data_IF_022319001463
#
_entry.id   IF_022319001463
#
_cell.length_a   1.000
_cell.length_b   1.000
_cell.length_c   1.000
_cell.angle_alpha   90.00
_cell.angle_beta   90.00
_cell.angle_gamma   90.00
#
_symmetry.space_group_name_H-M   'P 1'
#
loop_
_entity.id
_entity.type
_entity.pdbx_description
1 polymer ?
#
# COMPACT_ATOMS: atom_id res chain seq x y z
N UNK A 1 -10.78 -45.15 -20.03
CA UNK A 1 -10.07 -44.21 -20.26
C UNK A 1 -10.79 -42.74 -19.63
N UNK A 2 -10.42 -42.89 -18.73
CA UNK A 2 -10.57 -41.91 -17.81
C UNK A 2 -9.93 -40.64 -17.76
N UNK A 3 -10.20 -39.67 -17.86
CA UNK A 3 -9.75 -38.24 -18.10
C UNK A 3 -9.07 -37.84 -16.74
N UNK A 4 -8.08 -37.00 -16.68
CA UNK A 4 -7.37 -36.94 -15.06
C UNK A 4 -7.92 -35.35 -15.32
N UNK A 5 -9.14 -35.14 -14.91
CA UNK A 5 -9.33 -33.50 -14.88
C UNK A 5 -8.55 -32.70 -13.79
N UNK A 6 -7.49 -31.95 -14.43
CA UNK A 6 -6.42 -31.45 -13.62
C UNK A 6 -7.12 -29.86 -12.76
N UNK A 7 -7.36 -30.26 -12.07
CA UNK A 7 -7.79 -28.51 -10.62
C UNK A 7 -6.93 -27.92 -10.58
N UNK A 8 -7.26 -27.29 -11.36
CA UNK A 8 -6.07 -25.94 -10.93
C UNK A 8 -6.51 -25.56 -9.46
N UNK A 9 -5.01 -25.27 -9.22
CA UNK A 9 -4.94 -25.33 -7.37
C UNK A 9 -5.47 -23.72 -7.29
N UNK A 10 -6.65 -23.89 -6.45
CA UNK A 10 -7.00 -22.12 -5.95
C UNK A 10 -5.75 -21.34 -5.66
N UNK A 11 -6.54 -19.88 -6.04
CA UNK A 11 -5.19 -18.60 -5.32
C UNK A 11 -5.19 -18.42 -3.68
N UNK A 12 -5.97 -19.18 -3.36
CA UNK A 12 -5.82 -18.94 -1.35
C UNK A 12 -4.67 -20.59 -1.17
N UNK A 13 -4.40 -21.36 -2.17
CA UNK A 13 -3.15 -22.49 -1.48
C UNK A 13 -1.53 -21.17 -1.48
N UNK A 14 -1.37 -20.35 -2.38
CA UNK A 14 -0.08 -20.01 -2.62
C UNK A 14 0.01 -18.93 -1.45
N UNK A 15 -0.77 -18.16 -0.94
CA UNK A 15 -0.75 -17.64 0.07
C UNK A 15 -0.56 -18.07 1.55
N UNK A 16 -1.04 -19.07 1.27
CA UNK A 16 -0.55 -19.66 3.19
C UNK A 16 0.98 -19.92 3.53
N UNK A 17 2.00 -19.75 2.88
CA UNK A 17 3.06 -19.71 3.01
C UNK A 17 3.68 -18.12 3.31
N UNK A 18 2.65 -16.97 3.46
CA UNK A 18 3.05 -15.72 4.37
C UNK A 18 2.73 -16.09 5.48
N UNK A 19 1.78 -16.35 5.97
CA UNK A 19 1.33 -15.94 7.45
C UNK A 19 2.41 -16.20 8.41
N UNK A 20 3.59 -16.56 8.52
CA UNK A 20 4.70 -16.81 9.31
C UNK A 20 4.10 -17.33 10.59
N UNK A 21 4.01 -15.90 11.12
CA UNK A 21 2.99 -16.06 12.97
C UNK A 21 1.68 -16.95 12.86
N UNK A 22 1.09 -16.61 11.92
CA UNK A 22 -0.02 -18.12 12.00
C UNK A 22 0.81 -18.91 12.25
N UNK A 23 1.50 -19.13 10.96
CA UNK A 23 2.45 -20.98 10.99
C UNK A 23 3.17 -21.05 12.26
N UNK A 24 3.66 -20.43 13.22
CA UNK A 24 4.16 -20.78 14.39
C UNK A 24 3.18 -21.42 15.35
N UNK A 25 2.04 -20.11 15.26
CA UNK A 25 0.66 -21.03 16.06
C UNK A 25 0.44 -22.56 15.79
N UNK A 26 0.42 -22.62 14.34
CA UNK A 26 -0.23 -23.70 13.99
C UNK A 26 1.07 -24.93 14.49
N UNK A 27 1.88 -24.09 14.12
CA UNK A 27 3.12 -25.41 14.59
C UNK A 27 3.22 -26.01 15.83
N UNK A 28 2.91 -25.02 16.75
CA UNK A 28 2.80 -25.06 18.11
C UNK A 28 1.31 -26.17 18.78
N UNK A 29 0.51 -26.42 17.62
CA UNK A 29 -0.36 -26.72 17.91
C UNK A 29 -1.76 -26.32 18.05
N UNK A 30 -1.70 -24.43 17.49
CA UNK A 30 -2.64 -24.08 18.28
C UNK A 30 -3.59 -23.84 16.60
N UNK A 31 -4.77 -24.16 16.49
CA UNK A 31 -5.73 -23.83 15.75
C UNK A 31 -6.48 -22.66 15.85
N UNK A 32 -6.90 -22.02 14.32
CA UNK A 32 -7.90 -20.71 14.68
C UNK A 32 -9.04 -21.20 14.54
N UNK A 33 -9.71 -20.52 15.88
CA UNK A 33 -11.52 -20.54 15.35
C UNK A 33 -12.09 -20.43 14.35
N UNK A 34 -11.67 -19.07 13.55
CA UNK A 34 -12.01 -18.33 11.99
C UNK A 34 -10.81 -17.85 11.67
N UNK A 35 -11.05 -17.67 10.20
CA UNK A 35 -10.10 -16.72 9.31
C UNK A 35 -10.76 -16.36 8.75
N UNK A 36 -10.07 -15.15 8.10
CA UNK A 36 -11.10 -14.23 6.72
C UNK A 36 -10.20 -13.29 5.80
N UNK A 37 -10.00 -13.49 4.92
CA UNK A 37 -9.23 -13.06 4.35
C UNK A 37 -9.87 -11.86 3.91
N UNK A 38 -9.18 -10.63 3.30
CA UNK A 38 -9.59 -9.39 3.13
C UNK A 38 -9.13 -9.06 2.11
N UNK A 39 -9.64 -7.14 1.35
CA UNK A 39 -8.44 -7.02 0.06
C UNK A 39 -7.43 -6.38 0.52
N UNK A 40 -6.61 -6.64 -0.38
CA UNK A 40 -5.04 -6.45 -0.43
C UNK A 40 -4.31 -7.38 0.13
N UNK A 41 -4.72 -8.50 0.57
CA UNK A 41 -3.77 -9.56 1.17
C UNK A 41 -3.87 -9.43 2.54
N UNK A 42 -4.68 -8.57 3.34
CA UNK A 42 -4.75 -8.55 4.87
C UNK A 42 -6.07 -9.95 5.24
N UNK A 43 -5.59 -10.02 6.43
CA UNK A 43 -5.97 -11.20 6.98
C UNK A 43 -6.87 -11.27 8.68
N UNK A 44 -7.99 -11.50 8.90
CA UNK A 44 -8.34 -11.24 10.90
C UNK A 44 -8.44 -12.96 10.94
N UNK A 45 -8.03 -12.89 11.61
CA UNK A 45 -7.86 -14.43 13.07
C UNK A 45 -8.18 -14.44 14.19
N UNK A 46 -8.95 -15.11 14.92
CA UNK A 46 -9.68 -15.56 15.90
C UNK A 46 -8.15 -16.83 16.52
N UNK A 47 -7.91 -17.12 17.60
CA UNK A 47 -7.57 -17.69 18.12
C UNK A 47 -8.10 -17.97 19.74
N UNK A 48 -7.60 -19.06 19.83
CA UNK A 48 -7.26 -19.72 21.18
C UNK A 48 -6.28 -20.47 21.64
N UNK A 49 -5.57 -20.37 22.54
CA UNK A 49 -4.09 -21.08 22.75
C UNK A 49 -4.08 -21.34 24.26
N UNK A 50 -3.62 -22.56 24.61
CA UNK A 50 -4.24 -23.08 26.37
C UNK A 50 -2.54 -23.12 26.93
N UNK A 51 -1.94 -23.43 26.24
CA UNK A 51 -0.28 -24.27 26.91
C UNK A 51 0.57 -24.11 26.08
N UNK A 52 1.60 -23.60 25.96
CA UNK A 52 2.83 -24.66 25.37
C UNK A 52 3.46 -23.15 25.28
N UNK A 53 5.11 -23.21 24.33
CA UNK A 53 5.60 -22.12 24.01
C UNK A 53 5.10 -22.00 22.27
N UNK A 54 5.56 -21.01 22.11
CA UNK A 54 5.06 -20.15 21.17
C UNK A 54 6.23 -19.17 20.41
N UNK A 55 7.14 -19.19 19.00
CA UNK A 55 8.27 -18.30 18.77
C UNK A 55 8.23 -17.94 17.91
N UNK A 56 7.98 -16.58 17.28
CA UNK A 56 7.84 -16.00 16.24
C UNK A 56 9.21 -15.32 16.07
N UNK A 57 9.53 -16.16 14.76
CA UNK A 57 11.13 -15.96 14.23
C UNK A 57 10.76 -14.66 12.84
N UNK A 58 11.14 -13.55 13.16
CA UNK A 58 11.53 -12.56 11.51
C UNK A 58 10.52 -12.97 10.97
N UNK A 59 8.88 -12.73 11.34
CA UNK A 59 7.63 -12.53 10.20
C UNK A 59 7.85 -11.91 9.11
N UNK A 60 7.32 -11.98 7.56
CA UNK A 60 7.60 -11.36 6.64
C UNK A 60 6.43 -10.29 6.30
N UNK A 61 5.52 -10.36 7.50
CA UNK A 61 4.18 -9.50 7.56
C UNK A 61 3.81 -8.93 9.36
N UNK A 62 3.74 -7.72 9.37
CA UNK A 62 2.93 -7.39 10.64
C UNK A 62 1.56 -8.17 11.23
N UNK A 63 1.54 -8.26 12.57
CA UNK A 63 0.35 -8.54 13.15
C UNK A 63 0.45 -7.72 14.10
N UNK A 64 -0.92 -7.12 14.41
CA UNK A 64 -1.49 -6.66 15.45
C UNK A 64 -2.04 -8.11 16.43
N UNK A 65 -2.20 -8.43 17.56
CA UNK A 65 -2.50 -9.07 18.32
C UNK A 65 -3.29 -8.50 19.80
N UNK A 66 -4.98 -8.77 20.00
CA UNK A 66 -5.42 -8.04 20.61
C UNK A 66 -6.12 -9.15 21.62
N UNK A 67 -5.75 -9.30 22.74
CA UNK A 67 -6.27 -10.53 23.78
C UNK A 67 -7.86 -9.87 24.10
N UNK A 68 -8.72 -10.98 23.77
CA UNK A 68 -9.92 -10.95 24.22
C UNK A 68 -10.65 -11.41 25.41
N UNK A 69 -10.38 -12.61 25.90
CA UNK A 69 -10.49 -12.59 26.92
C UNK A 69 -9.17 -13.59 27.50
N UNK A 70 -9.30 -13.73 29.10
CA UNK A 70 -8.05 -13.99 30.06
C UNK A 70 -6.45 -13.35 29.37
N UNK A 71 -5.61 -14.28 29.43
CA UNK A 71 -4.13 -13.79 28.89
C UNK A 71 -3.00 -14.02 29.85
N UNK A 72 -3.24 -13.47 31.13
CA UNK A 72 -2.41 -13.16 32.69
C UNK A 72 -1.85 -14.84 32.79
N UNK A 73 -2.26 -15.64 31.93
CA UNK A 73 -0.69 -16.54 31.68
C UNK A 73 0.16 -16.65 30.77
N UNK A 74 -0.63 -15.82 29.73
CA UNK A 74 0.63 -15.91 28.72
C UNK A 74 1.67 -14.68 28.94
N UNK A 75 2.80 -15.19 28.58
CA UNK A 75 3.71 -14.60 29.34
C UNK A 75 5.01 -14.38 27.88
N UNK A 76 5.11 -13.10 27.64
CA UNK A 76 6.66 -12.74 26.85
C UNK A 76 8.05 -13.12 27.96
N UNK A 77 8.74 -14.12 27.46
CA UNK A 77 9.96 -14.26 27.44
C UNK A 77 11.53 -14.07 26.98
N UNK A 78 12.61 -12.99 27.90
CA UNK A 78 13.30 -12.11 26.99
C UNK A 78 14.44 -12.97 27.91
N UNK A 79 15.59 -13.80 27.62
CA UNK A 79 16.77 -14.68 28.33
C UNK A 79 16.51 -15.53 29.41
N UNK A 80 15.11 -16.52 28.84
CA UNK A 80 14.54 -17.44 30.29
C UNK A 80 13.34 -16.98 31.15
N UNK A 81 13.61 -15.52 31.31
CA UNK A 81 12.82 -14.86 32.06
C UNK A 81 11.32 -14.07 31.68
N UNK A 82 10.44 -14.48 32.22
CA UNK A 82 9.30 -13.30 31.97
C UNK A 82 9.61 -11.96 32.09
N UNK A 83 9.12 -11.40 30.66
CA UNK A 83 9.28 -10.10 31.02
C UNK A 83 7.62 -9.38 31.17
N UNK A 84 7.20 -9.63 30.50
CA UNK A 84 5.33 -9.16 30.76
C UNK A 84 3.86 -10.44 30.49
N UNK A 85 3.40 -10.02 31.04
CA UNK A 85 2.10 -10.47 31.32
C UNK A 85 1.23 -10.30 30.66
N UNK A 86 0.19 -11.13 29.87
CA UNK A 86 -1.24 -10.12 29.25
C UNK A 86 -2.13 -10.15 30.47
N UNK A 87 -3.30 -9.79 30.40
CA UNK A 87 -4.19 -9.61 29.93
C UNK A 87 -5.74 -9.30 29.49
N UNK A 88 -7.12 -9.26 29.66
CA UNK A 88 -7.84 -9.02 28.84
C UNK A 88 -8.12 -7.16 28.48
N UNK A 89 -7.99 -7.35 26.72
CA UNK A 89 -7.48 -6.02 26.39
C UNK A 89 -6.23 -5.64 26.14
N UNK A 90 -5.33 -6.51 26.26
CA UNK A 90 -3.38 -6.33 26.20
C UNK A 90 -3.71 -6.57 24.38
N UNK A 91 -2.67 -5.66 24.28
CA UNK A 91 -2.76 -5.44 22.63
C UNK A 91 -1.03 -5.66 22.55
N UNK A 92 -0.92 -6.36 21.50
CA UNK A 92 0.70 -6.85 21.06
C UNK A 92 0.67 -6.58 19.47
N UNK A 93 2.17 -5.54 19.29
CA UNK A 93 2.02 -5.49 17.88
C UNK A 93 3.59 -6.25 17.57
N UNK A 94 3.30 -6.84 16.84
CA UNK A 94 4.47 -7.43 15.91
C UNK A 94 5.71 -7.11 14.44
N UNK A 95 6.02 -6.19 14.25
CA UNK A 95 6.49 -5.53 13.15
C UNK A 95 7.07 -6.64 12.67
N UNK A 96 7.00 -6.63 10.65
CA UNK A 96 7.83 -7.80 10.21
C UNK A 96 9.56 -7.87 10.37
N UNK A 97 10.09 -8.72 10.56
CA UNK A 97 11.26 -8.96 11.08
C UNK A 97 11.59 -9.31 12.44
N UNK A 98 10.61 -8.98 13.37
CA UNK A 98 10.33 -9.24 14.87
C UNK A 98 11.21 -10.32 16.05
N UNK A 99 11.23 -10.41 16.65
CA UNK A 99 11.10 -11.74 17.34
C UNK A 99 10.85 -11.47 18.79
N UNK A 100 10.29 -12.50 18.79
CA UNK A 100 9.46 -13.11 20.49
C UNK A 100 9.29 -14.33 20.87
N UNK A 101 9.56 -14.81 22.12
CA UNK A 101 9.10 -15.83 22.56
C UNK A 101 8.24 -16.30 23.58
N UNK A 102 7.27 -17.04 23.69
CA UNK A 102 5.86 -17.26 24.75
C UNK A 102 5.57 -17.98 25.07
N UNK A 103 5.90 -17.85 26.71
CA UNK A 103 5.24 -18.80 27.29
C UNK A 103 3.66 -18.66 27.55
N UNK A 104 2.79 -19.96 27.36
CA UNK A 104 1.22 -19.89 27.87
C UNK A 104 0.83 -20.59 28.58
N UNK A 105 0.81 -20.48 29.62
CA UNK A 105 0.56 -21.67 30.68
C UNK A 105 -1.50 -21.52 31.20
N UNK A 106 -2.28 -21.16 30.50
CA UNK A 106 -3.53 -21.13 30.41
C UNK A 106 -4.54 -20.43 29.31
N UNK A 107 -5.41 -20.82 29.15
CA UNK A 107 -6.43 -20.46 28.41
C UNK A 107 -6.75 -19.07 27.89
N UNK A 108 -6.55 -18.63 26.84
CA UNK A 108 -6.84 -17.58 26.52
C UNK A 108 -7.28 -17.17 25.02
N UNK A 109 -8.00 -16.58 25.02
CA UNK A 109 -8.25 -16.23 23.27
C UNK A 109 -8.13 -14.71 23.10
N UNK A 110 -7.20 -14.25 21.83
CA UNK A 110 -7.16 -13.47 21.01
C UNK A 110 -7.71 -13.45 19.48
N UNK A 111 -7.35 -12.13 19.27
CA UNK A 111 -7.70 -11.96 17.47
C UNK A 111 -5.98 -11.39 16.99
N UNK A 112 -5.88 -11.81 15.93
CA UNK A 112 -5.09 -11.05 15.43
C UNK A 112 -5.22 -10.46 13.66
N UNK A 113 -4.92 -9.54 13.28
CA UNK A 113 -4.77 -9.04 12.28
C UNK A 113 -3.83 -9.08 11.96
N UNK A 114 -3.33 -9.66 10.22
CA UNK A 114 -2.54 -9.61 9.84
C UNK A 114 -2.29 -8.82 8.47
N UNK A 115 -1.23 -7.84 8.35
CA UNK A 115 -1.10 -6.68 7.22
C UNK A 115 0.25 -6.73 6.90
N UNK A 116 0.63 -5.96 5.50
CA UNK A 116 2.08 -5.95 5.37
C UNK A 116 2.56 -4.42 5.27
N UNK A 117 4.15 -4.30 4.66
CA UNK A 117 4.61 -2.98 4.85
C UNK A 117 3.76 -2.01 3.52
N UNK A 118 3.16 -2.84 2.65
CA UNK A 118 2.18 -1.91 1.55
C UNK A 118 1.34 -1.32 2.24
N UNK A 119 0.78 -1.72 3.09
CA UNK A 119 -0.13 -1.46 3.84
C UNK A 119 -0.08 -0.35 4.58
N UNK A 120 0.90 -0.40 5.28
CA UNK A 120 1.66 0.70 6.34
C UNK A 120 2.09 2.06 5.49
N UNK A 121 3.07 1.80 4.13
CA UNK A 121 2.99 2.63 3.70
C UNK A 121 1.97 3.43 3.23
N UNK A 122 0.29 2.41 2.24
CA UNK A 122 -0.37 3.65 1.94
C UNK A 122 -1.19 4.31 2.98
N UNK A 123 -1.34 3.89 3.89
CA UNK A 123 -1.48 4.31 4.94
C UNK A 123 -1.38 5.72 5.74
N UNK A 124 0.36 5.48 6.00
CA UNK A 124 1.11 6.24 6.32
C UNK A 124 1.16 7.78 5.18
N UNK A 125 1.25 7.40 4.12
CA UNK A 125 1.01 8.24 2.92
C UNK A 125 -0.53 9.36 2.76
N UNK A 126 -1.82 8.33 3.09
CA UNK A 126 -2.34 9.09 3.83
C UNK A 126 -2.95 10.19 4.92
N UNK A 127 -1.55 9.82 6.15
CA UNK A 127 -2.06 10.12 7.36
C UNK A 127 -1.28 11.16 7.74
N UNK A 128 0.11 11.42 7.02
CA UNK A 128 1.24 11.57 7.26
C UNK A 128 2.15 12.21 6.16
N UNK A 129 2.18 14.11 6.07
CA UNK A 129 3.52 14.38 4.70
C UNK A 129 4.39 13.70 5.06
N UNK A 130 5.11 12.26 5.23
CA UNK A 130 6.63 11.48 4.91
C UNK A 130 6.54 10.38 4.25
N UNK A 131 7.42 10.44 3.73
CA UNK A 131 8.01 9.20 2.76
C UNK A 131 7.66 7.81 3.53
N UNK A 132 6.99 6.97 2.69
CA UNK A 132 6.42 5.80 3.56
C UNK A 132 7.39 4.75 4.03
N UNK A 133 8.79 4.99 2.75
CA UNK A 133 9.84 4.04 3.70
C UNK A 133 10.79 4.27 4.31
N UNK A 134 10.34 5.52 5.21
CA UNK A 134 10.88 6.11 6.63
C UNK A 134 9.98 5.58 7.77
N UNK A 135 8.74 5.11 7.69
CA UNK A 135 7.88 4.47 8.67
C UNK A 135 8.37 3.19 9.53
N UNK A 136 8.12 3.36 10.26
CA UNK A 136 8.39 2.06 11.28
C UNK A 136 7.88 1.57 12.16
N UNK A 137 6.77 0.49 12.35
CA UNK A 137 6.43 -0.14 13.52
C UNK A 137 7.09 -0.27 14.57
N UNK A 138 6.64 0.08 15.53
CA UNK A 138 7.41 0.00 17.13
C UNK A 138 7.02 -1.34 17.28
N UNK A 139 7.61 -2.62 18.19
CA UNK A 139 7.33 -3.61 18.74
C UNK A 139 6.49 -2.86 20.06
N UNK A 140 5.18 -3.52 20.58
CA UNK A 140 4.82 -3.28 21.48
C UNK A 140 4.49 -4.68 22.22
N UNK A 141 4.36 -4.43 23.14
CA UNK A 141 4.09 -6.13 24.32
C UNK A 141 3.20 -5.79 25.40
N UNK A 142 2.12 -6.16 25.28
CA UNK A 142 1.32 -6.32 26.65
C UNK A 142 0.97 -4.54 26.62
N UNK A 143 0.74 -4.03 25.96
CA UNK A 143 0.03 -2.80 26.10
C UNK A 143 -1.12 -2.44 26.08
N UNK A 144 -1.54 -1.17 27.25
CA UNK A 144 -2.84 -0.57 27.08
C UNK A 144 -3.41 0.00 25.77
N UNK A 145 -4.54 -0.47 25.35
CA UNK A 145 -4.73 0.49 23.91
C UNK A 145 -6.36 0.38 23.99
N UNK A 146 -6.86 0.94 24.65
CA UNK A 146 -8.41 1.05 25.03
C UNK A 146 -9.52 1.15 23.36
N UNK A 147 -8.69 2.08 22.65
CA UNK A 147 -9.33 2.09 21.10
C UNK A 147 -9.20 0.86 20.21
N UNK A 148 -7.84 0.22 20.79
CA UNK A 148 -7.73 -1.10 19.69
C UNK A 148 -8.30 -2.42 20.44
N UNK A 149 -8.30 -2.46 21.64
CA UNK A 149 -9.03 -3.17 22.27
C UNK A 149 -10.79 -3.45 22.17
N UNK A 150 -11.38 -2.36 21.80
CA UNK A 150 -12.44 -2.05 21.71
C UNK A 150 -13.28 -2.53 19.82
N UNK A 151 -12.38 -2.20 19.16
CA UNK A 151 -12.02 -2.72 17.85
C UNK A 151 -12.30 -3.80 17.59
N UNK A 152 -10.85 -4.77 18.59
CA UNK A 152 -10.87 -6.26 18.57
C UNK A 152 -11.94 -7.02 18.70
N UNK A 153 -12.93 -6.42 20.14
CA UNK A 153 -14.25 -7.20 20.26
C UNK A 153 -15.14 -6.74 19.53
N UNK A 154 -15.25 -5.35 18.90
CA UNK A 154 -16.39 -5.32 18.08
C UNK A 154 -16.00 -6.53 16.64
N UNK A 155 -14.77 -6.53 16.03
CA UNK A 155 -14.63 -7.60 15.32
C UNK A 155 -14.91 -9.41 15.92
N UNK A 156 -14.56 -9.77 16.57
CA UNK A 156 -14.80 -10.99 17.48
C UNK A 156 -16.21 -11.22 17.74
N UNK A 157 -16.74 -10.04 18.03
CA UNK A 157 -18.50 -10.07 17.94
C UNK A 157 -19.59 -10.01 16.90
N UNK A 158 -18.39 -9.63 15.81
CA UNK A 158 -19.25 -9.70 14.46
C UNK A 158 -19.60 -10.89 13.76
N UNK A 159 -20.46 -10.88 13.17
CA UNK A 159 -20.58 -12.38 12.53
C UNK A 159 -20.25 -12.50 10.92
N UNK A 160 -18.94 -12.92 10.95
CA UNK A 160 -18.12 -12.71 9.76
C UNK A 160 -18.76 -13.62 8.24
N UNK A 161 -19.90 -14.23 8.62
CA UNK A 161 -20.56 -15.40 7.59
C UNK A 161 -21.57 -14.48 6.98
N UNK A 162 -22.39 -13.82 7.59
CA UNK A 162 -23.41 -12.58 7.06
C UNK A 162 -23.09 -12.15 5.64
N UNK A 163 -24.11 -11.90 5.00
CA UNK A 163 -24.21 -11.37 3.36
C UNK A 163 -23.78 -9.49 4.27
N UNK A 164 -23.01 -9.43 2.91
CA UNK A 164 -22.12 -8.17 3.17
C UNK A 164 -21.19 -7.53 4.28
N UNK A 165 -21.03 -8.51 4.97
CA UNK A 165 -20.21 -8.66 6.53
C UNK A 165 -18.70 -8.22 6.31
N UNK A 166 -18.22 -9.08 4.67
CA UNK A 166 -16.31 -8.99 4.38
C UNK A 166 -16.51 -7.16 3.88
N UNK A 167 -17.20 -6.61 3.33
CA UNK A 167 -16.94 -5.52 2.93
C UNK A 167 -16.94 -4.40 4.47
N UNK A 168 -18.02 -4.59 5.49
CA UNK A 168 -17.92 -3.94 6.65
C UNK A 168 -16.74 -4.64 7.88
N UNK A 169 -15.82 -5.29 7.65
CA UNK A 169 -14.82 -5.74 8.11
C UNK A 169 -13.48 -5.63 7.41
N UNK A 170 -13.53 -5.19 5.76
CA UNK A 170 -12.78 -4.81 5.40
C UNK A 170 -12.59 -2.82 5.36
N UNK A 171 -13.43 -2.83 5.72
CA UNK A 171 -13.44 -0.74 6.18
C UNK A 171 -12.88 -0.70 7.87
N UNK A 172 -13.44 -1.48 8.43
CA UNK A 172 -12.95 -1.87 9.57
C UNK A 172 -11.58 -2.26 10.11
N UNK A 173 -11.27 -3.28 9.52
CA UNK A 173 -9.54 -3.37 9.06
C UNK A 173 -8.87 -2.50 9.01
N UNK A 174 -9.18 -1.56 7.68
CA UNK A 174 -8.51 -0.35 6.86
C UNK A 174 -8.68 0.76 8.04
N UNK A 175 -9.84 0.84 9.28
CA UNK A 175 -9.72 1.85 10.16
C UNK A 175 -8.22 1.59 11.24
N UNK A 176 -8.78 -0.18 11.78
CA UNK A 176 -7.57 -0.74 13.02
C UNK A 176 -6.56 -0.04 12.34
N UNK A 177 -6.17 -0.57 10.84
CA UNK A 177 -4.62 -0.24 10.60
C UNK A 177 -4.07 2.07 10.40
N UNK A 178 -5.49 2.29 9.97
CA UNK A 178 -5.13 3.82 10.20
C UNK A 178 -4.96 3.96 11.85
N UNK A 179 -5.37 3.44 12.80
CA UNK A 179 -5.20 3.51 14.31
C UNK A 179 -3.91 2.91 14.64
N UNK A 180 -3.99 1.88 14.58
CA UNK A 180 -2.52 1.12 14.65
C UNK A 180 -1.32 2.29 13.70
N UNK A 181 -1.07 2.66 12.73
CA UNK A 181 0.14 3.56 12.07
C UNK A 181 0.41 4.68 12.88
N UNK A 182 -1.22 5.42 13.04
CA UNK A 182 -0.94 6.94 13.64
C UNK A 182 -0.40 6.86 15.26
N UNK A 183 -0.40 5.96 15.92
CA UNK A 183 -0.61 5.78 17.61
C UNK A 183 0.86 5.05 17.88
N UNK A 184 1.34 3.57 17.13
CA UNK A 184 2.28 3.18 16.79
C UNK A 184 3.38 3.16 16.13
N UNK A 185 3.38 3.71 15.12
CA UNK A 185 4.71 4.07 14.29
C UNK A 185 5.29 5.37 14.37
N UNK A 186 6.32 5.15 14.34
CA UNK A 186 7.68 6.34 14.02
C UNK A 186 8.08 6.54 12.85
N UNK A 187 8.32 7.55 12.22
CA UNK A 187 8.93 8.44 11.29
C UNK A 187 10.50 8.00 11.75
N UNK A 188 11.61 7.55 11.37
CA UNK A 188 13.11 7.06 11.50
C UNK A 188 13.46 8.57 11.03
N UNK A 189 14.02 9.31 11.77
CA UNK A 189 14.88 10.85 11.34
C UNK A 189 15.83 10.37 10.48
N UNK A 190 15.31 10.41 9.19
CA UNK A 190 15.72 10.86 8.11
C UNK A 190 16.43 11.62 7.94
N UNK A 191 17.93 11.63 7.31
CA UNK A 191 18.81 12.96 7.01
C UNK A 191 17.76 13.89 6.68
N UNK A 192 17.91 14.91 6.87
CA UNK A 192 16.95 16.45 7.28
C UNK A 192 16.04 16.32 5.86
N UNK A 193 15.17 16.62 6.12
CA UNK A 193 14.00 16.14 4.56
C UNK A 193 14.37 17.10 3.45
N UNK A 194 14.74 16.61 2.55
CA UNK A 194 15.26 17.73 1.49
C UNK A 194 14.06 18.42 1.13
N UNK A 195 13.81 19.33 2.09
CA UNK A 195 13.44 20.84 1.63
C UNK A 195 13.63 21.49 0.63
N UNK A 196 12.98 21.42 -0.16
CA UNK A 196 13.78 22.23 -1.80
C UNK A 196 13.02 21.76 -3.13
N UNK A 197 13.35 22.56 -3.42
CA UNK A 197 13.15 21.93 -5.61
C UNK A 197 14.64 21.18 -5.67
N UNK A 198 14.30 20.50 -6.87
CA UNK A 198 14.93 19.56 -7.82
C UNK A 198 16.31 20.10 -8.09
N UNK A 199 17.19 20.24 -7.87
CA UNK A 199 18.68 20.88 -8.71
C UNK A 199 18.77 21.08 -9.83
N UNK A 200 18.64 22.00 -10.50
CA UNK A 200 18.65 22.47 -11.86
C UNK A 200 19.25 21.28 -12.59
N UNK A 201 20.32 20.57 -12.15
CA UNK A 201 20.58 19.84 -12.63
C UNK A 201 19.67 18.34 -13.47
N UNK A 202 18.77 17.81 -12.16
CA UNK A 202 17.46 16.88 -12.17
C UNK A 202 16.78 17.47 -12.71
N UNK A 203 15.99 18.55 -12.60
CA UNK A 203 15.00 19.16 -13.34
C UNK A 203 15.66 19.23 -15.11
N UNK A 204 16.62 19.57 -15.33
CA UNK A 204 17.13 19.37 -16.82
C UNK A 204 17.07 18.04 -17.26
N UNK A 205 17.50 17.36 -16.69
CA UNK A 205 17.21 15.91 -16.48
C UNK A 205 16.09 15.34 -17.14
N UNK A 206 14.90 15.46 -16.58
CA UNK A 206 13.90 14.74 -16.05
C UNK A 206 13.10 15.48 -17.18
N UNK A 207 13.59 17.03 -17.76
CA UNK A 207 12.65 17.49 -19.14
C UNK A 207 13.06 16.90 -19.94
N UNK A 208 14.55 16.35 -20.42
CA UNK A 208 14.92 15.76 -21.55
C UNK A 208 14.67 14.47 -21.39
N UNK A 209 14.43 13.72 -20.43
CA UNK A 209 13.93 11.96 -20.36
C UNK A 209 12.60 12.28 -20.76
N UNK A 210 11.18 12.82 -20.36
CA UNK A 210 10.20 13.15 -19.92
C UNK A 210 9.98 12.98 -21.60
N UNK A 211 10.45 14.21 -22.03
CA UNK A 211 10.59 14.64 -23.87
C UNK A 211 10.72 13.69 -24.92
N UNK A 212 11.86 12.69 -24.29
CA UNK A 212 12.22 11.42 -25.61
C UNK A 212 11.35 10.57 -25.00
N UNK A 213 10.37 9.99 -23.93
CA UNK A 213 9.59 8.99 -23.90
C UNK A 213 8.21 9.16 -23.72
N UNK A 214 7.88 10.35 -24.34
CA UNK A 214 6.49 10.92 -24.51
C UNK A 214 5.49 9.70 -25.07
N UNK A 215 6.28 9.27 -25.86
CA UNK A 215 4.79 8.05 -26.73
C UNK A 215 4.75 6.93 -25.95
N UNK A 216 5.47 6.79 -24.91
CA UNK A 216 5.03 5.41 -23.98
C UNK A 216 4.56 5.55 -22.58
N UNK A 217 4.19 4.49 -21.95
CA UNK A 217 3.96 4.77 -20.84
C UNK A 217 5.10 5.23 -19.86
N UNK A 218 4.67 6.14 -19.02
CA UNK A 218 5.94 6.59 -17.90
C UNK A 218 5.00 6.35 -16.70
N UNK A 219 5.60 5.61 -15.79
CA UNK A 219 5.72 5.39 -14.43
C UNK A 219 5.80 6.26 -13.43
N UNK A 220 5.48 6.66 -12.37
CA UNK A 220 6.34 7.55 -11.29
C UNK A 220 7.52 6.82 -10.76
N UNK A 221 7.44 5.37 -10.31
CA UNK A 221 9.00 5.06 -10.02
C UNK A 221 10.36 4.57 -11.10
N UNK A 222 9.55 5.06 -12.15
CA UNK A 222 10.61 4.59 -13.38
C UNK A 222 11.03 6.80 -13.18
N UNK A 223 10.34 7.10 -13.43
CA UNK A 223 10.94 8.41 -13.38
C UNK A 223 11.88 9.05 -11.96
N UNK A 224 11.17 8.88 -10.93
CA UNK A 224 12.24 8.54 -9.68
C UNK A 224 13.42 8.16 -9.81
N UNK A 225 13.33 7.20 -10.39
CA UNK A 225 14.74 5.66 -11.00
C UNK A 225 15.73 7.31 -11.27
N UNK A 226 15.40 7.86 -12.19
CA UNK A 226 16.34 8.85 -13.54
C UNK A 226 17.36 9.42 -12.45
N UNK A 227 16.56 9.86 -11.05
CA UNK A 227 17.18 10.64 -10.33
C UNK A 227 17.56 10.67 -8.75
N UNK A 228 17.04 8.94 -8.69
CA UNK A 228 17.96 7.88 -7.73
C UNK A 228 17.24 8.54 -6.67
N UNK A 229 15.64 8.71 -6.43
CA UNK A 229 14.63 9.21 -5.43
C UNK A 229 13.88 7.88 -5.30
N UNK A 230 13.00 7.97 -4.47
CA UNK A 230 11.92 7.10 -3.81
C UNK A 230 11.00 7.82 -4.30
N UNK A 231 10.06 7.46 -5.20
CA UNK A 231 8.86 8.22 -5.90
C UNK A 231 8.14 9.16 -5.03
N UNK A 232 7.74 8.76 -3.57
CA UNK A 232 7.40 9.62 -2.67
C UNK A 232 8.19 10.88 -2.73
N UNK A 233 9.22 10.89 -2.29
CA UNK A 233 10.19 12.34 -2.47
C UNK A 233 10.27 12.52 -3.91
N UNK A 234 10.00 12.27 -4.76
CA UNK A 234 10.12 12.53 -6.23
C UNK A 234 9.28 13.19 -6.96
N UNK A 235 7.79 12.79 -6.03
CA UNK A 235 6.39 13.59 -6.52
C UNK A 235 6.64 14.75 -5.77
N UNK A 236 6.73 14.69 -4.76
CA UNK A 236 7.23 15.63 -3.91
C UNK A 236 8.04 17.20 -4.17
N UNK A 237 9.52 16.61 -4.41
CA UNK A 237 10.03 17.77 -5.47
C UNK A 237 10.01 18.09 -6.59
N UNK A 238 9.15 17.10 -7.20
CA UNK A 238 9.12 17.70 -8.57
C UNK A 238 7.53 18.87 -8.71
N UNK A 239 6.59 18.35 -7.96
CA UNK A 239 5.79 19.08 -7.76
C UNK A 239 6.22 20.80 -7.22
N UNK A 240 6.81 20.84 -6.26
CA UNK A 240 7.59 22.35 -5.74
C UNK A 240 8.46 23.01 -6.72
N UNK A 241 9.03 22.10 -7.68
CA UNK A 241 10.01 22.17 -8.74
C UNK A 241 9.07 22.84 -10.09
N UNK A 242 8.02 22.07 -10.48
CA UNK A 242 7.67 22.02 -11.71
C UNK A 242 5.74 22.67 -11.60
N UNK A 243 5.60 22.84 -10.14
CA UNK A 243 4.12 23.45 -10.05
C UNK A 243 2.85 22.67 -10.06
N UNK A 244 3.35 21.32 -10.32
CA UNK A 244 2.19 20.46 -10.86
C UNK A 244 3.00 19.05 -10.64
N UNK A 245 1.64 18.01 -10.77
CA UNK A 245 2.18 16.74 -10.37
C UNK A 245 2.75 15.62 -11.35
N UNK A 246 3.80 14.98 -11.19
CA UNK A 246 4.61 14.28 -12.51
C UNK A 246 3.83 13.98 -13.83
N UNK A 247 2.72 13.10 -13.44
CA UNK A 247 1.51 12.55 -14.48
C UNK A 247 0.58 13.98 -15.20
N UNK A 248 0.27 14.94 -14.75
CA UNK A 248 -0.19 16.25 -15.29
C UNK A 248 1.18 17.26 -16.02
N UNK A 249 2.05 17.02 -15.49
CA UNK A 249 3.90 17.28 -16.89
C UNK A 249 3.65 16.29 -17.89
N UNK A 250 3.64 15.11 -17.30
CA UNK A 250 3.44 14.57 -19.04
C UNK A 250 2.66 14.57 -19.92
N UNK A 251 1.26 14.80 -19.08
CA UNK A 251 0.02 14.99 -19.91
C UNK A 251 0.00 16.07 -20.56
N UNK A 252 0.25 17.66 -20.00
CA UNK A 252 0.57 18.75 -20.73
C UNK A 252 1.90 18.86 -22.11
N UNK A 253 2.96 18.29 -21.53
CA UNK A 253 3.79 18.07 -22.68
C UNK A 253 3.83 17.11 -23.84
N UNK A 254 2.64 15.90 -23.93
CA UNK A 254 2.27 14.98 -24.83
C UNK A 254 1.36 16.15 -25.75
N UNK A 255 0.18 16.78 -24.85
CA UNK A 255 -0.81 17.95 -25.77
C UNK A 255 -0.10 19.03 -26.23
N UNK A 256 1.17 19.33 -25.89
CA UNK A 256 2.00 20.60 -26.86
C UNK A 256 2.50 20.09 -27.77
N UNK A 257 3.46 18.86 -27.84
CA UNK A 257 3.76 17.73 -28.74
C UNK A 257 2.57 17.12 -29.71
N UNK A 258 1.46 17.19 -29.41
CA UNK A 258 0.20 16.86 -30.30
C UNK A 258 -0.15 17.96 -31.12
N UNK A 259 -0.05 19.51 -30.10
CA UNK A 259 -0.35 20.59 -31.07
C UNK A 259 0.61 20.99 -32.26
N UNK A 260 2.16 20.31 -31.87
CA UNK A 260 2.57 20.56 -32.63
C UNK A 260 2.28 19.88 -33.81
N UNK A 261 2.35 18.89 -33.88
CA UNK A 261 2.50 17.49 -34.93
C UNK A 261 1.11 17.81 -36.06
N UNK A 262 -0.23 18.55 -35.43
CA UNK A 262 -1.49 18.95 -35.93
C UNK A 262 -1.35 20.27 -36.79
N UNK A 263 -0.60 21.18 -36.31
CA UNK A 263 0.30 22.14 -37.07
C UNK A 263 0.87 21.76 -38.37
N UNK A 264 1.73 20.80 -38.36
CA UNK A 264 2.96 20.88 -39.20
C UNK A 264 2.39 18.97 -40.17
N UNK A 265 1.39 18.39 -40.23
CA UNK A 265 1.62 17.22 -41.00
C UNK A 265 0.00 17.49 -40.63
N UNK A 266 -0.51 16.43 -41.98
CA UNK A 266 -1.59 16.36 -42.55
C UNK A 266 -2.18 14.53 -42.47
N UNK A 267 -1.22 14.17 -41.15
CA UNK A 267 -1.33 12.75 -40.19
C UNK A 267 -2.68 12.63 -39.80
N UNK A 268 -3.17 11.15 -39.78
CA UNK A 268 -4.36 10.88 -39.03
C UNK A 268 -4.36 11.56 -37.78
N UNK A 269 -4.89 11.86 -36.87
CA UNK A 269 -5.44 12.44 -35.60
C UNK A 269 -5.55 11.52 -34.78
N UNK A 270 -5.79 10.33 -34.83
CA UNK A 270 -5.77 9.17 -34.62
C UNK A 270 -4.13 8.57 -34.26
N UNK A 271 -3.16 8.75 -35.45
CA UNK A 271 -1.82 8.54 -35.21
C UNK A 271 -1.30 9.67 -34.78
N UNK A 272 -1.88 10.41 -34.71
CA UNK A 272 -0.71 11.82 -33.82
C UNK A 272 -1.33 11.35 -32.33
N UNK A 273 -2.34 11.07 -31.82
CA UNK A 273 -2.44 10.27 -30.83
C UNK A 273 -1.75 9.47 -30.10
N UNK A 274 -1.64 8.19 -30.92
CA UNK A 274 -0.54 7.05 -30.31
C UNK A 274 0.47 7.32 -30.46
N UNK A 275 1.25 8.31 -31.20
CA UNK A 275 2.51 9.15 -31.67
C UNK A 275 2.89 9.54 -30.23
N UNK A 276 1.91 10.37 -29.63
CA UNK A 276 1.98 11.21 -28.58
C UNK A 276 1.58 10.01 -27.20
N UNK A 277 1.61 9.19 -27.39
CA UNK A 277 1.57 8.38 -26.03
C UNK A 277 0.33 8.07 -25.57
N UNK A 278 -0.78 8.85 -26.22
CA UNK A 278 -2.32 8.28 -25.69
C UNK A 278 -2.90 6.92 -26.13
N UNK A 279 -3.23 5.86 -25.38
CA UNK A 279 -4.05 5.11 -25.82
C UNK A 279 -5.24 5.10 -26.48
N UNK A 280 -5.82 6.04 -26.35
CA UNK A 280 -7.23 6.28 -27.30
C UNK A 280 -7.51 7.60 -27.60
N UNK A 281 -8.02 7.89 -28.50
CA UNK A 281 -7.60 8.99 -29.53
C UNK A 281 -9.69 9.60 -28.58
N UNK A 282 -10.36 8.89 -28.10
CA UNK A 282 -11.25 9.68 -27.59
C UNK A 282 -10.47 10.91 -26.27
N UNK A 283 -9.56 9.79 -25.16
CA UNK A 283 -9.33 10.50 -24.54
C UNK A 283 -8.21 11.37 -24.75
N UNK A 284 -7.48 11.43 -25.57
CA UNK A 284 -6.77 12.16 -26.06
C UNK A 284 -7.57 13.69 -26.74
N UNK A 285 -8.96 13.73 -27.46
CA UNK A 285 -9.88 14.46 -28.03
C UNK A 285 -10.49 15.46 -27.22
N UNK A 286 -10.78 14.66 -25.63
CA UNK A 286 -11.37 15.73 -24.46
C UNK A 286 -10.35 16.43 -24.25
N UNK A 287 -9.09 15.39 -23.57
CA UNK A 287 -7.81 16.11 -23.18
C UNK A 287 -7.28 17.43 -24.39
N UNK A 288 -7.39 17.24 -25.16
CA UNK A 288 -6.78 18.21 -25.94
C UNK A 288 -7.83 19.87 -26.29
N UNK A 289 -9.37 19.63 -26.14
CA UNK A 289 -10.66 20.11 -25.88
C UNK A 289 -10.12 21.11 -24.72
N UNK A 290 -10.34 19.98 -23.63
CA UNK A 290 -10.47 20.90 -22.58
C UNK A 290 -8.98 21.83 -22.35
N UNK A 291 -8.01 21.12 -22.47
CA UNK A 291 -6.60 22.46 -22.44
C UNK A 291 -6.42 23.78 -23.58
N UNK A 292 -6.63 23.06 -25.18
CA UNK A 292 -6.80 24.53 -26.03
C UNK A 292 -8.11 24.88 -26.43
N UNK A 293 -9.19 25.01 -25.50
CA UNK A 293 -10.38 24.98 -25.72
C UNK A 293 -11.38 24.59 -27.20
N UNK A 294 -10.55 23.95 -28.03
CA UNK A 294 -11.36 23.55 -29.61
C UNK A 294 -10.56 21.77 -29.99
N UNK A 295 -11.31 21.58 -30.86
CA UNK A 295 -10.89 20.18 -30.98
C UNK A 295 -9.87 19.92 -31.34
N UNK A 296 -8.87 18.92 -31.42
CA UNK A 296 -7.76 18.55 -32.51
C UNK A 296 -8.27 18.87 -34.16
N UNK A 297 -9.13 18.36 -34.73
CA UNK A 297 -9.31 18.86 -35.97
C UNK A 297 -10.17 19.99 -35.96
N UNK A 298 -10.71 20.65 -35.35
CA UNK A 298 -10.85 22.35 -35.50
C UNK A 298 -9.44 23.56 -35.57
N UNK A 299 -8.33 22.68 -34.56
CA UNK A 299 -7.25 23.43 -34.48
C UNK A 299 -6.61 23.10 -35.63
N UNK A 300 -6.13 21.69 -36.23
CA UNK A 300 -5.82 21.75 -37.46
C UNK A 300 -6.35 22.92 -38.95
N UNK A 301 -8.16 22.51 -38.85
CA UNK A 301 -8.19 23.34 -39.87
C UNK A 301 -7.92 24.97 -39.86
N UNK A 302 -7.81 25.13 -38.75
CA UNK A 302 -7.45 27.01 -38.53
C UNK A 302 -5.99 27.42 -38.27
N UNK A 303 -5.23 26.11 -38.19
CA UNK A 303 -3.52 26.54 -38.49
C UNK A 303 -3.13 25.95 -39.74
N UNK A 304 -4.19 25.70 -40.65
CA UNK A 304 -4.25 25.47 -42.33
C UNK A 304 -4.75 26.36 -42.91
N UNK A 305 -5.47 27.03 -42.09
CA UNK A 305 -6.22 28.86 -42.95
C UNK A 305 -5.25 30.48 -42.70
N UNK A 306 -4.50 29.88 -41.69
CA UNK A 306 -3.49 31.37 -41.45
C UNK A 306 -2.10 30.75 -42.13
N UNK A 307 -2.00 29.80 -43.08
CA UNK A 307 -0.88 29.76 -44.08
C UNK A 307 -0.88 30.25 -45.68
N UNK A 308 -2.69 30.35 -45.65
CA UNK A 308 -2.50 30.57 -47.05
C UNK A 308 -2.88 32.25 -47.01
N UNK A 309 -2.41 32.92 -46.48
CA UNK A 309 -2.85 34.55 -47.03
C UNK A 309 -1.33 34.86 -46.47
#
# INVERSE_FOLDING_TARGET
MDNPTTTNPSPLQDRRGQLDIADSLRTAGVAPQRMMDLEHGKTLAQWQNREGEVRYERPRHHALSIYIDKGQQAQRMVNGKAVSRGFPGAMCLFPAGSRSIWQIGGQFEFFHFYFNDVDVARCASQTWDSDPDKIQLNERYHREDPILAQAGKLLVLSDWQAPGQAMAMDHLAQWLLLQVVSRHASVTKAPPAVTGQLSHQYRRLLQEQIHAELDRPLTLSEMAGWVNLSPYHFARLFRATFGCAPYQYVQEQRLIRARDHLRQSTTKITAIALACGFNDASQFSRAFKARFGMTPSQYRSGAHSSKSR
#
